data_IF_552688702230
#
_entry.id   IF_552688702230
#
_cell.length_a   1.000
_cell.length_b   1.000
_cell.length_c   1.000
_cell.angle_alpha   90.00
_cell.angle_beta   90.00
_cell.angle_gamma   90.00
#
_symmetry.space_group_name_H-M   'P 1'
#
loop_
_entity.id
_entity.type
_entity.pdbx_description
1 polymer ?
#
# COMPACT_ATOMS: atom_id res chain seq x y z
N UNK A 1 -8.85 -34.09 -12.84
CA UNK A 1 -7.93 -34.39 -14.06
C UNK A 1 -7.30 -33.38 -14.28
N UNK A 2 -7.84 -32.41 -14.50
CA UNK A 2 -7.83 -31.01 -14.89
C UNK A 2 -6.52 -30.26 -13.95
N UNK A 3 -6.82 -30.36 -12.55
CA UNK A 3 -5.99 -30.25 -11.81
C UNK A 3 -4.87 -30.91 -11.26
N UNK A 4 -4.98 -31.87 -11.75
CA UNK A 4 -3.07 -33.12 -11.54
C UNK A 4 -2.45 -32.56 -12.29
N UNK A 5 -3.07 -32.20 -14.08
CA UNK A 5 -2.42 -32.33 -15.23
C UNK A 5 -1.72 -30.09 -14.89
N UNK A 6 -2.61 -29.32 -14.09
CA UNK A 6 -1.96 -28.03 -14.01
C UNK A 6 -1.32 -28.23 -12.83
N UNK A 7 -1.16 -29.24 -12.06
CA UNK A 7 0.01 -29.46 -11.11
C UNK A 7 1.34 -30.51 -11.81
N UNK A 8 0.80 -31.24 -12.63
CA UNK A 8 2.40 -31.49 -13.57
C UNK A 8 2.86 -30.55 -14.37
N UNK A 9 2.09 -29.35 -14.78
CA UNK A 9 2.73 -28.64 -16.11
C UNK A 9 3.50 -27.48 -14.88
N UNK A 10 2.82 -27.28 -13.65
CA UNK A 10 3.73 -26.61 -12.78
C UNK A 10 4.97 -26.82 -12.15
N UNK A 11 4.75 -28.39 -11.95
CA UNK A 11 5.89 -28.82 -11.41
C UNK A 11 7.14 -28.80 -12.92
N UNK A 12 7.02 -29.02 -13.78
CA UNK A 12 7.47 -28.87 -15.28
C UNK A 12 8.14 -27.71 -15.42
N UNK A 13 7.16 -26.57 -15.15
CA UNK A 13 8.22 -25.14 -15.66
C UNK A 13 9.10 -24.96 -14.11
N UNK A 14 8.79 -25.06 -12.89
CA UNK A 14 9.36 -25.16 -11.63
C UNK A 14 10.63 -26.12 -12.20
N UNK A 15 10.86 -27.78 -12.56
CA UNK A 15 12.27 -28.25 -13.19
C UNK A 15 12.96 -27.17 -14.25
N UNK A 16 12.50 -26.77 -14.94
CA UNK A 16 12.73 -26.16 -16.19
C UNK A 16 13.62 -24.81 -15.16
N UNK A 17 13.18 -23.96 -14.89
CA UNK A 17 13.90 -23.19 -14.57
C UNK A 17 14.12 -22.99 -13.13
N UNK A 18 14.13 -23.92 -12.20
CA UNK A 18 15.04 -24.51 -11.08
C UNK A 18 16.27 -24.99 -12.11
N UNK A 19 16.40 -25.84 -13.03
CA UNK A 19 17.69 -26.86 -13.12
C UNK A 19 18.42 -26.34 -13.56
N UNK A 20 19.20 -25.22 -14.03
CA UNK A 20 20.24 -24.57 -13.31
C UNK A 20 20.60 -23.97 -12.03
N UNK A 21 19.79 -23.66 -11.33
CA UNK A 21 20.05 -23.08 -10.56
C UNK A 21 20.37 -23.62 -8.65
N UNK A 22 18.83 -24.64 -9.31
CA UNK A 22 18.76 -25.07 -7.88
C UNK A 22 19.95 -26.91 -8.26
N UNK A 23 20.75 -26.98 -9.35
CA UNK A 23 21.61 -27.64 -9.54
C UNK A 23 23.16 -27.26 -9.21
N UNK A 24 22.84 -25.47 -9.39
CA UNK A 24 23.74 -25.03 -9.02
C UNK A 24 24.08 -25.09 -7.24
N UNK A 25 22.77 -24.65 -6.77
CA UNK A 25 22.91 -25.03 -5.12
C UNK A 25 23.14 -26.23 -5.04
N UNK A 26 22.20 -27.15 -5.37
CA UNK A 26 23.13 -28.48 -5.09
C UNK A 26 24.37 -28.86 -5.05
N UNK A 27 25.16 -28.65 -6.40
CA UNK A 27 26.43 -28.71 -6.66
C UNK A 27 27.16 -28.34 -5.25
N UNK A 28 26.74 -26.64 -5.10
CA UNK A 28 27.57 -25.83 -3.73
C UNK A 28 27.74 -26.75 -2.71
N UNK A 29 26.29 -26.79 -1.65
CA UNK A 29 26.20 -27.25 -0.77
C UNK A 29 26.63 -28.64 -0.62
N UNK A 30 26.85 -29.48 -1.75
CA UNK A 30 27.49 -31.12 -1.66
C UNK A 30 29.24 -30.58 -1.82
N UNK A 31 29.79 -29.52 -2.30
CA UNK A 31 30.83 -29.78 -2.23
C UNK A 31 31.23 -28.94 -1.10
N UNK A 32 30.98 -28.29 -0.47
CA UNK A 32 30.79 -27.41 0.79
C UNK A 32 30.55 -28.37 2.26
N UNK A 33 30.20 -29.44 1.84
CA UNK A 33 29.98 -30.87 2.86
C UNK A 33 30.68 -31.89 2.35
N UNK A 34 31.62 -32.22 1.16
CA UNK A 34 32.20 -33.08 1.23
C UNK A 34 31.39 -34.13 0.89
N UNK A 35 29.94 -34.08 0.31
CA UNK A 35 29.05 -35.09 0.51
C UNK A 35 28.83 -36.11 -0.92
N UNK A 36 29.16 -37.53 -0.45
CA UNK A 36 28.80 -38.37 -2.10
C UNK A 36 29.71 -38.52 -2.79
N UNK A 37 30.93 -38.09 -2.34
CA UNK A 37 32.72 -38.35 -2.96
C UNK A 37 32.49 -37.42 -4.33
N UNK A 38 31.94 -36.29 -4.11
CA UNK A 38 31.93 -35.07 -5.34
C UNK A 38 33.65 -34.65 -4.50
N UNK A 39 34.52 -33.68 -5.21
CA UNK A 39 35.60 -33.18 -5.20
C UNK A 39 35.14 -31.46 -3.85
N UNK A 40 35.79 -31.81 -2.72
CA UNK A 40 35.86 -30.45 -1.94
C UNK A 40 36.28 -28.90 -2.58
N UNK A 41 36.20 -28.11 -1.71
CA UNK A 41 36.14 -26.90 -2.36
C UNK A 41 37.51 -26.34 -2.24
N UNK A 42 38.41 -27.36 -1.52
CA UNK A 42 40.05 -27.09 -1.62
C UNK A 42 40.53 -27.87 -2.64
N UNK A 43 39.56 -29.10 -3.00
CA UNK A 43 40.55 -30.18 -4.03
C UNK A 43 39.87 -29.24 -5.49
N UNK A 44 38.74 -28.53 -5.40
CA UNK A 44 38.44 -27.61 -6.83
C UNK A 44 39.36 -26.54 -6.57
N UNK A 45 39.49 -25.82 -6.14
CA UNK A 45 40.48 -24.53 -6.01
C UNK A 45 41.88 -25.26 -6.69
N UNK A 46 42.80 -26.48 -5.74
CA UNK A 46 44.39 -27.00 -6.20
C UNK A 46 44.18 -27.61 -7.56
N UNK A 47 42.52 -28.06 -8.02
CA UNK A 47 42.69 -28.29 -10.03
C UNK A 47 42.74 -27.26 -10.34
N UNK A 48 42.88 -25.52 -9.52
CA UNK A 48 42.74 -24.71 -11.21
C UNK A 48 41.58 -24.09 -10.89
N UNK A 49 40.24 -24.80 -11.09
CA UNK A 49 38.85 -24.60 -11.40
C UNK A 49 38.28 -23.74 -10.58
N UNK A 50 38.63 -23.46 -9.59
CA UNK A 50 38.36 -22.45 -8.76
C UNK A 50 37.24 -20.90 -8.91
N UNK A 51 37.93 -20.40 -10.06
CA UNK A 51 37.26 -19.29 -10.86
C UNK A 51 36.78 -19.43 -11.97
N UNK A 52 36.77 -20.25 -12.09
CA UNK A 52 35.49 -20.86 -13.22
C UNK A 52 34.46 -21.60 -12.47
N UNK A 53 34.56 -22.25 -11.84
CA UNK A 53 33.32 -22.55 -10.59
C UNK A 53 32.54 -21.42 -10.04
N UNK A 54 33.38 -20.10 -9.90
CA UNK A 54 33.61 -19.35 -8.95
C UNK A 54 32.50 -18.18 -10.02
N UNK A 55 32.87 -18.08 -11.27
CA UNK A 55 32.17 -17.42 -11.84
C UNK A 55 31.04 -18.09 -12.29
N UNK A 56 30.58 -19.49 -12.62
CA UNK A 56 29.46 -20.56 -12.81
C UNK A 56 28.67 -20.42 -11.58
N UNK A 57 29.10 -20.30 -10.59
CA UNK A 57 28.20 -19.68 -9.14
C UNK A 57 27.86 -18.59 -8.67
N UNK A 58 28.68 -17.89 -8.84
CA UNK A 58 28.55 -16.67 -8.70
C UNK A 58 27.87 -15.28 -9.74
N UNK A 59 27.24 -15.71 -10.74
CA UNK A 59 26.95 -15.16 -12.03
C UNK A 59 25.60 -14.59 -11.12
N UNK A 60 25.28 -14.63 -10.26
CA UNK A 60 24.29 -14.19 -9.27
C UNK A 60 24.82 -13.01 -8.20
N UNK A 61 24.65 -11.87 -8.76
CA UNK A 61 25.48 -10.30 -8.37
C UNK A 61 23.67 -10.00 -7.50
N UNK A 62 23.61 -10.69 -6.03
CA UNK A 62 22.59 -9.66 -5.51
C UNK A 62 22.19 -8.29 -5.65
N UNK A 63 23.07 -7.32 -5.57
CA UNK A 63 23.33 -6.01 -6.01
C UNK A 63 23.55 -5.73 -7.07
N UNK A 64 22.10 -5.41 -7.66
CA UNK A 64 21.69 -4.74 -8.92
C UNK A 64 21.78 -3.37 -9.40
N UNK A 65 22.59 -2.73 -9.94
CA UNK A 65 22.85 -1.18 -10.08
C UNK A 65 22.72 -0.77 -11.22
N UNK A 66 21.91 -0.80 -11.83
CA UNK A 66 21.48 -0.50 -13.35
C UNK A 66 21.90 0.79 -13.75
N UNK A 67 22.57 1.26 -14.81
CA UNK A 67 23.59 2.39 -15.45
C UNK A 67 22.02 3.21 -15.53
N UNK A 68 20.99 3.19 -15.83
CA UNK A 68 19.90 3.63 -16.77
C UNK A 68 19.13 3.83 -15.82
N UNK A 69 19.01 3.75 -14.51
CA UNK A 69 17.92 3.70 -13.35
C UNK A 69 16.67 4.89 -13.44
N UNK A 70 17.22 6.43 -13.85
CA UNK A 70 16.30 7.44 -13.99
C UNK A 70 15.68 7.09 -15.37
N UNK A 71 16.49 6.61 -16.62
CA UNK A 71 15.54 6.53 -18.05
C UNK A 71 14.94 5.68 -18.00
N UNK A 72 14.73 4.49 -17.32
CA UNK A 72 14.28 3.19 -16.72
C UNK A 72 13.04 3.69 -15.82
N UNK A 73 13.05 3.93 -14.92
CA UNK A 73 11.77 4.47 -13.92
C UNK A 73 11.37 5.44 -14.30
N UNK A 74 11.67 6.68 -14.71
CA UNK A 74 10.94 7.76 -14.71
C UNK A 74 10.51 7.96 -16.50
N UNK A 75 10.46 7.23 -17.43
CA UNK A 75 10.43 7.74 -18.59
C UNK A 75 9.31 9.02 -18.73
N UNK A 76 8.03 9.19 -17.88
CA UNK A 76 6.95 9.93 -17.93
C UNK A 76 7.14 11.03 -17.35
N UNK A 77 7.95 11.40 -16.48
CA UNK A 77 8.58 12.09 -15.37
C UNK A 77 7.48 12.05 -14.60
N UNK A 78 6.71 11.19 -14.37
CA UNK A 78 5.46 11.43 -12.72
C UNK A 78 5.50 9.80 -12.25
N UNK A 79 5.48 9.68 -11.32
CA UNK A 79 5.47 8.55 -9.80
C UNK A 79 4.35 8.65 -9.20
N UNK A 80 3.86 7.32 -8.63
CA UNK A 80 3.18 7.36 -7.57
C UNK A 80 3.39 6.77 -6.90
N UNK A 81 2.72 7.46 -5.41
CA UNK A 81 3.01 7.11 -3.96
C UNK A 81 3.15 5.48 -3.82
N UNK A 82 2.35 4.91 -4.71
CA UNK A 82 2.05 3.25 -4.42
C UNK A 82 3.50 2.73 -5.42
N UNK A 83 4.11 3.14 -6.36
CA UNK A 83 5.15 2.83 -7.01
C UNK A 83 6.42 3.06 -5.97
N UNK A 84 6.55 3.97 -5.14
CA UNK A 84 7.52 4.11 -4.34
C UNK A 84 7.83 3.36 -3.07
N UNK A 85 6.15 2.94 -2.90
CA UNK A 85 5.63 1.83 -1.43
C UNK A 85 6.08 0.43 -2.13
N UNK A 86 6.05 0.29 -3.21
CA UNK A 86 6.27 -1.28 -4.10
C UNK A 86 7.54 -1.53 -4.22
N UNK A 87 8.77 -0.19 -4.52
CA UNK A 87 10.05 0.14 -4.56
C UNK A 87 10.93 -0.28 -2.92
N UNK A 88 9.92 0.38 -2.13
CA UNK A 88 10.17 0.15 -0.07
C UNK A 88 9.98 -1.69 -0.20
N UNK A 89 9.30 -2.16 -0.43
CA UNK A 89 8.52 -3.62 -0.43
C UNK A 89 10.05 -4.29 -1.09
N UNK A 90 10.49 -4.21 -2.02
CA UNK A 90 11.83 -4.62 -2.83
C UNK A 90 12.27 -4.08 -4.02
N UNK A 91 13.20 -3.40 -4.15
CA UNK A 91 13.82 -2.66 -5.03
C UNK A 91 13.72 -3.75 -6.40
N UNK A 92 14.47 -4.50 -6.44
CA UNK A 92 14.38 -6.24 -7.44
C UNK A 92 13.10 -6.18 -8.06
N UNK A 93 12.08 -6.27 -6.90
CA UNK A 93 10.86 -6.92 -7.30
C UNK A 93 9.91 -5.75 -7.94
N UNK A 94 10.27 -4.49 -7.60
CA UNK A 94 10.14 -2.93 -8.44
C UNK A 94 10.75 -3.13 -9.87
N UNK A 95 11.85 -3.39 -10.12
CA UNK A 95 12.51 -3.16 -11.23
C UNK A 95 12.31 -4.29 -12.03
N UNK A 96 11.95 -5.72 -11.93
CA UNK A 96 11.53 -6.86 -12.47
C UNK A 96 9.61 -6.41 -13.37
N UNK A 97 8.80 -5.42 -12.04
CA UNK A 97 7.61 -5.08 -12.77
C UNK A 97 7.52 -4.23 -13.17
N UNK A 98 8.14 -2.79 -13.10
CA UNK A 98 8.24 -1.59 -13.38
C UNK A 98 9.00 -1.24 -14.43
N UNK A 99 10.42 -2.33 -14.62
CA UNK A 99 11.45 -2.25 -15.37
C UNK A 99 11.62 -2.44 -17.00
N UNK A 100 10.22 -3.04 -17.02
CA UNK A 100 9.88 -3.79 -18.35
C UNK A 100 9.59 -5.33 -18.67
N UNK A 101 10.00 -6.13 -17.67
CA UNK A 101 9.52 -7.58 -17.72
C UNK A 101 8.10 -7.31 -17.06
N UNK A 102 7.24 -7.14 -17.83
CA UNK A 102 5.89 -7.28 -17.68
C UNK A 102 5.22 -9.12 -17.83
N UNK A 103 4.85 -9.39 -16.63
CA UNK A 103 4.44 -10.86 -16.97
C UNK A 103 2.92 -10.98 -17.69
N UNK A 104 3.15 -11.88 -18.53
CA UNK A 104 1.25 -11.78 -19.25
C UNK A 104 0.84 -12.84 -18.55
N UNK A 105 -0.33 -11.79 -17.74
CA UNK A 105 -1.48 -12.17 -17.16
C UNK A 105 -2.26 -12.99 -18.34
N UNK A 106 -2.94 -13.91 -17.76
CA UNK A 106 -3.98 -14.95 -19.05
C UNK A 106 -5.06 -14.39 -18.79
N UNK A 107 -5.94 -13.58 -19.64
CA UNK A 107 -7.26 -12.92 -19.86
C UNK A 107 -8.05 -14.18 -19.33
N UNK A 108 -8.40 -13.87 -18.03
CA UNK A 108 -9.94 -14.79 -17.78
C UNK A 108 -11.01 -14.15 -17.38
N UNK A 109 -12.01 -14.55 -18.26
CA UNK A 109 -13.17 -13.85 -18.44
C UNK A 109 -13.86 -13.94 -17.03
N UNK A 110 -13.07 -13.60 -15.62
CA UNK A 110 -13.70 -13.41 -14.62
C UNK A 110 -13.00 -12.15 -13.69
N UNK A 111 -13.94 -11.78 -12.22
CA UNK A 111 -13.32 -10.72 -11.98
C UNK A 111 -12.63 -11.49 -10.86
N UNK A 112 -11.46 -10.12 -11.13
CA UNK A 112 -10.30 -10.49 -9.97
C UNK A 112 -10.45 -9.72 -8.93
N UNK A 113 -9.84 -9.89 -8.23
CA UNK A 113 -9.84 -9.31 -6.69
C UNK A 113 -9.46 -7.55 -6.89
N UNK A 114 -9.33 -7.19 -8.07
CA UNK A 114 -8.83 -5.38 -7.67
C UNK A 114 -10.04 -4.93 -8.77
N UNK A 115 -10.63 -6.01 -9.65
CA UNK A 115 -11.84 -5.21 -10.13
C UNK A 115 -13.33 -5.35 -9.08
N UNK A 116 -13.12 -5.87 -8.11
CA UNK A 116 -14.16 -5.97 -6.84
C UNK A 116 -13.95 -4.86 -6.27
N UNK A 117 -12.56 -4.53 -6.00
CA UNK A 117 -12.07 -3.28 -5.73
C UNK A 117 -12.49 -1.89 -6.16
N UNK A 118 -12.14 -1.70 -7.54
CA UNK A 118 -12.60 -0.65 -8.41
C UNK A 118 -14.08 -0.49 -8.34
N UNK A 119 -14.98 -1.69 -8.14
CA UNK A 119 -16.55 -1.49 -8.00
C UNK A 119 -16.85 -0.72 -7.10
N UNK A 120 -16.51 -1.28 -6.02
CA UNK A 120 -17.25 0.04 -4.52
C UNK A 120 -16.32 1.06 -4.62
N UNK A 121 -14.96 1.18 -4.86
CA UNK A 121 -14.61 2.87 -4.67
C UNK A 121 -16.01 3.59 -5.66
N UNK A 122 -16.25 3.02 -6.92
CA UNK A 122 -17.18 3.65 -8.01
C UNK A 122 -17.95 3.85 -7.49
N UNK A 123 -19.08 2.83 -6.88
CA UNK A 123 -19.84 2.70 -5.99
C UNK A 123 -19.82 3.91 -4.77
N UNK A 124 -18.76 3.73 -3.63
CA UNK A 124 -18.69 4.57 -3.01
C UNK A 124 -18.62 5.98 -3.49
N UNK A 125 -17.88 6.31 -4.28
CA UNK A 125 -17.57 7.40 -4.67
C UNK A 125 -18.93 8.19 -5.19
N UNK A 126 -20.04 7.40 -5.83
CA UNK A 126 -21.71 7.99 -6.47
C UNK A 126 -22.29 8.21 -5.15
N UNK A 127 -22.06 7.30 -4.26
CA UNK A 127 -22.91 7.41 -3.06
C UNK A 127 -22.39 8.84 -2.21
N UNK A 128 -21.33 9.23 -1.75
CA UNK A 128 -20.39 10.47 -0.99
C UNK A 128 -21.01 11.73 -2.13
N UNK A 129 -21.04 11.44 -3.74
CA UNK A 129 -21.40 12.36 -4.49
C UNK A 129 -23.04 12.82 -4.15
N UNK A 130 -23.65 11.72 -4.07
CA UNK A 130 -24.58 11.65 -4.14
C UNK A 130 -25.30 12.60 -2.18
N UNK A 131 -24.31 12.20 -1.37
CA UNK A 131 -24.91 12.99 0.05
C UNK A 131 -24.33 14.35 0.04
N UNK A 132 -23.10 14.55 -0.90
CA UNK A 132 -22.73 15.83 -1.20
C UNK A 132 -24.01 16.71 -1.35
N UNK A 133 -24.79 16.23 -2.23
CA UNK A 133 -25.57 17.10 -3.05
C UNK A 133 -26.98 17.08 -2.41
N UNK A 134 -27.27 15.70 -2.24
CA UNK A 134 -28.65 16.07 -1.01
C UNK A 134 -29.02 16.00 0.30
N UNK A 135 -27.54 15.56 1.11
CA UNK A 135 -27.48 15.33 2.32
C UNK A 135 -27.70 13.92 2.94
N UNK A 136 -26.84 13.61 3.75
CA UNK A 136 -26.39 12.40 4.38
C UNK A 136 -28.23 11.61 4.83
N UNK A 137 -29.17 12.70 5.36
CA UNK A 137 -30.72 11.94 5.44
C UNK A 137 -30.91 11.40 4.18
N UNK A 138 -30.99 12.03 3.21
CA UNK A 138 -32.06 11.26 1.76
C UNK A 138 -31.12 10.26 1.63
N UNK A 139 -30.13 9.47 1.85
CA UNK A 139 -28.84 8.61 1.42
C UNK A 139 -29.29 7.37 2.11
N UNK A 140 -30.34 6.55 1.15
CA UNK A 140 -30.82 5.10 1.99
C UNK A 140 -29.97 4.14 1.59
N UNK A 141 -30.57 2.11 1.80
CA UNK A 141 -30.39 1.45 0.78
C UNK A 141 -30.64 1.34 -0.59
N UNK A 142 -31.77 1.94 -0.64
CA UNK A 142 -32.10 1.81 -2.08
C UNK A 142 -31.28 2.91 -2.79
N UNK A 143 -30.92 3.95 -2.49
CA UNK A 143 -30.02 4.44 -3.31
C UNK A 143 -28.91 4.07 -4.08
N UNK A 144 -28.19 3.19 -2.72
CA UNK A 144 -26.59 2.51 -2.26
C UNK A 144 -26.90 1.14 -3.78
N UNK A 145 -27.89 0.77 -3.62
CA UNK A 145 -28.48 -0.46 -4.43
C UNK A 145 -28.40 -0.24 -5.70
N UNK A 146 -29.09 0.85 -6.00
CA UNK A 146 -29.55 1.81 -7.54
C UNK A 146 -27.93 1.77 -8.36
N UNK A 147 -26.85 2.91 -7.51
CA UNK A 147 -26.09 3.40 -7.51
C UNK A 147 -25.08 1.89 -8.35
N UNK A 148 -25.17 0.64 -7.26
CA UNK A 148 -24.44 -0.72 -7.32
C UNK A 148 -25.00 -1.30 -8.54
N UNK A 149 -26.03 -1.02 -9.15
CA UNK A 149 -26.88 -2.10 -9.97
C UNK A 149 -26.21 -1.05 -11.40
N UNK A 150 -26.26 0.25 -11.49
CA UNK A 150 -25.76 1.08 -12.51
C UNK A 150 -24.45 1.34 -12.78
N UNK A 151 -23.72 0.95 -11.46
CA UNK A 151 -21.66 1.00 -12.33
C UNK A 151 -21.74 -0.59 -12.24
N UNK A 152 -22.57 -1.54 -11.82
CA UNK A 152 -22.35 -2.84 -12.67
C UNK A 152 -22.96 -3.51 -13.98
N UNK A 153 -24.04 -2.63 -14.36
CA UNK A 153 -24.73 -2.55 -15.20
C UNK A 153 -23.95 -2.49 -17.08
N UNK A 154 -22.95 -2.04 -17.04
CA UNK A 154 -21.78 -1.35 -18.07
C UNK A 154 -21.66 -2.85 -18.65
N UNK A 155 -21.16 -2.67 -19.84
CA UNK A 155 -20.72 -3.81 -20.71
C UNK A 155 -19.61 -4.57 -20.40
N UNK A 156 -19.12 -3.62 -19.64
CA UNK A 156 -17.59 -4.46 -18.63
C UNK A 156 -17.77 -5.28 -17.89
N UNK A 157 -18.95 -5.43 -17.67
CA UNK A 157 -19.20 -6.85 -16.50
C UNK A 157 -20.44 -7.65 -17.09
N UNK A 158 -21.10 -6.90 -17.93
CA UNK A 158 -22.35 -8.03 -18.73
C UNK A 158 -21.33 -9.36 -18.92
N UNK A 159 -20.18 -9.28 -19.67
CA UNK A 159 -20.02 -10.58 -19.90
C UNK A 159 -19.47 -11.64 -18.72
N UNK A 160 -18.42 -10.70 -17.41
CA UNK A 160 -18.34 -11.37 -16.43
C UNK A 160 -19.43 -12.12 -15.62
N UNK A 161 -20.97 -10.88 -15.37
CA UNK A 161 -21.78 -11.64 -15.05
C UNK A 161 -22.23 -13.42 -15.62
N UNK A 162 -21.80 -13.96 -16.49
CA UNK A 162 -21.99 -14.92 -17.15
C UNK A 162 -21.68 -16.10 -16.17
N UNK A 163 -20.71 -16.11 -15.54
CA UNK A 163 -20.15 -16.77 -14.99
C UNK A 163 -20.88 -16.76 -13.53
N UNK A 164 -20.98 -17.99 -12.98
CA UNK A 164 -21.50 -18.36 -11.69
C UNK A 164 -20.81 -17.51 -10.37
N UNK A 165 -19.78 -17.49 -10.09
CA UNK A 165 -18.75 -17.44 -9.22
C UNK A 165 -18.56 -15.41 -9.11
N UNK A 166 -18.67 -15.33 -10.39
CA UNK A 166 -18.46 -14.17 -10.88
C UNK A 166 -20.12 -13.08 -10.07
N UNK A 167 -20.60 -13.95 -10.63
CA UNK A 167 -22.41 -13.28 -9.96
C UNK A 167 -22.46 -13.22 -8.55
N UNK A 168 -22.00 -14.63 -8.26
CA UNK A 168 -22.07 -14.81 -6.72
C UNK A 168 -21.00 -13.52 -5.88
N UNK A 169 -19.92 -13.20 -6.60
CA UNK A 169 -19.17 -12.23 -5.58
C UNK A 169 -19.60 -10.84 -5.83
N UNK A 170 -20.50 -10.31 -7.21
CA UNK A 170 -21.28 -9.34 -6.93
C UNK A 170 -22.11 -9.30 -6.44
N UNK A 171 -22.78 -10.17 -6.19
CA UNK A 171 -24.21 -10.32 -5.60
C UNK A 171 -23.73 -10.07 -3.79
N UNK A 172 -22.50 -10.28 -3.64
CA UNK A 172 -21.90 -10.56 -1.69
C UNK A 172 -21.34 -8.50 -2.02
N UNK A 173 -20.90 -8.48 -3.09
CA UNK A 173 -19.98 -7.16 -3.11
C UNK A 173 -20.81 -5.88 -2.66
N UNK A 174 -22.42 -6.26 -3.72
CA UNK A 174 -23.85 -5.53 -3.48
C UNK A 174 -23.97 -5.38 -1.69
N UNK A 175 -24.03 -6.19 -1.02
CA UNK A 175 -25.20 -6.21 0.12
C UNK A 175 -23.21 -5.90 1.14
N UNK A 176 -22.50 -5.69 0.95
CA UNK A 176 -20.93 -4.78 1.20
C UNK A 176 -20.86 -3.57 0.87
N UNK A 177 -21.26 -3.07 0.03
CA UNK A 177 -21.18 -1.67 -0.38
C UNK A 177 -22.70 -0.78 0.09
N UNK A 178 -23.47 -1.58 -0.04
CA UNK A 178 -24.68 -0.72 1.02
C UNK A 178 -24.85 -0.93 2.69
N UNK A 179 -24.21 -1.92 3.08
CA UNK A 179 -23.46 -2.10 4.66
C UNK A 179 -22.40 -0.73 4.79
N UNK A 180 -21.76 -0.84 3.81
CA UNK A 180 -20.18 0.32 4.03
C UNK A 180 -21.24 1.81 3.42
N UNK A 181 -21.85 1.97 2.97
CA UNK A 181 -22.86 3.47 2.51
C UNK A 181 -23.60 3.42 3.88
N UNK A 182 -24.30 2.79 4.11
CA UNK A 182 -25.33 3.46 5.67
C UNK A 182 -24.02 3.57 7.02
N UNK A 183 -22.68 2.84 7.15
CA UNK A 183 -22.12 3.28 7.70
C UNK A 183 -21.26 4.84 7.44
N UNK A 184 -21.24 4.88 6.03
CA UNK A 184 -20.53 6.33 5.77
C UNK A 184 -21.71 7.35 6.14
N UNK A 185 -23.24 6.96 5.86
CA UNK A 185 -24.23 7.65 6.21
C UNK A 185 -24.11 8.23 7.81
N UNK A 186 -23.82 7.28 8.61
CA UNK A 186 -24.12 7.28 10.03
C UNK A 186 -22.69 7.94 10.72
N UNK A 187 -22.14 7.54 9.82
CA UNK A 187 -20.67 8.76 10.53
C UNK A 187 -20.85 10.09 10.17
N UNK A 188 -21.31 10.28 8.90
CA UNK A 188 -21.58 11.90 8.57
C UNK A 188 -22.61 12.33 9.11
N UNK A 189 -23.69 11.70 9.53
CA UNK A 189 -24.90 12.22 10.48
C UNK A 189 -24.20 12.47 12.43
N UNK A 190 -23.15 12.33 12.55
CA UNK A 190 -22.75 12.27 13.34
C UNK A 190 -21.11 12.89 13.47
N UNK A 191 -20.99 14.05 12.45
CA UNK A 191 -20.15 14.53 12.35
C UNK A 191 -19.91 15.88 11.67
N UNK A 192 -19.73 17.01 12.14
CA UNK A 192 -19.08 18.40 11.51
C UNK A 192 -18.08 18.07 10.25
N UNK A 193 -17.68 17.30 9.91
CA UNK A 193 -16.75 17.37 9.15
C UNK A 193 -17.41 16.58 8.24
N UNK A 194 -17.30 17.55 6.74
CA UNK A 194 -18.65 16.81 5.66
C UNK A 194 -17.79 16.40 4.29
N UNK A 195 -18.06 15.87 3.39
CA UNK A 195 -17.51 15.35 2.01
C UNK A 195 -16.79 16.95 1.50
N UNK A 196 -15.69 16.92 0.61
CA UNK A 196 -15.68 18.41 -0.40
C UNK A 196 -15.39 17.53 -1.18
N UNK A 197 -14.47 17.12 -1.45
CA UNK A 197 -13.65 16.17 -2.26
C UNK A 197 -14.03 14.74 -2.56
N UNK A 198 -14.16 13.94 -3.29
CA UNK A 198 -14.55 12.65 -4.09
C UNK A 198 -13.85 11.77 -4.95
N UNK A 199 -12.67 10.84 -4.84
CA UNK A 199 -11.72 10.71 -6.06
C UNK A 199 -10.99 11.85 -6.82
N UNK A 200 -10.15 12.36 -5.36
CA UNK A 200 -10.00 14.08 -6.07
C UNK A 200 -8.32 13.28 -6.62
N UNK A 201 -8.28 14.37 -7.85
CA UNK A 201 -7.10 13.58 -8.80
C UNK A 201 -6.21 14.67 -8.34
N UNK A 202 -4.55 13.84 -8.37
CA UNK A 202 -3.35 14.92 -8.14
C UNK A 202 -2.87 14.79 -9.37
N UNK A 203 -1.71 15.55 -9.93
CA UNK A 203 -1.00 15.60 -10.60
C UNK A 203 -0.84 16.69 -11.82
N UNK A 204 -0.22 16.50 -12.93
CA UNK A 204 -0.02 17.37 -13.50
C UNK A 204 -0.97 18.14 -14.70
N UNK A 205 -2.30 17.81 -14.49
CA UNK A 205 -3.44 18.26 -15.27
C UNK A 205 -4.77 18.10 -14.38
N UNK A 206 -4.05 17.95 -13.22
CA UNK A 206 -5.66 17.29 -11.75
C UNK A 206 -5.89 18.86 -11.60
N UNK A 207 -6.97 18.55 -11.14
CA UNK A 207 -7.38 19.58 -10.02
C UNK A 207 -6.16 20.01 -8.82
N UNK A 208 -5.65 19.17 -8.47
CA UNK A 208 -4.71 19.83 -7.35
C UNK A 208 -3.41 20.02 -7.95
N UNK A 209 -2.54 20.32 -7.77
CA UNK A 209 -0.84 20.49 -8.38
C UNK A 209 -0.66 19.36 -7.87
N UNK A 210 0.49 18.92 -8.88
CA UNK A 210 1.67 17.75 -8.66
C UNK A 210 2.72 18.56 -7.85
N UNK A 211 3.17 17.71 -6.45
CA UNK A 211 3.84 17.97 -5.62
C UNK A 211 4.70 16.98 -6.72
N UNK A 212 6.30 17.63 -6.13
CA UNK A 212 7.74 17.09 -6.70
C UNK A 212 8.42 17.23 -6.00
N UNK A 213 9.59 16.62 -6.55
CA UNK A 213 10.98 16.53 -6.03
C UNK A 213 12.01 16.34 -7.33
N UNK A 214 13.44 16.59 -6.56
CA UNK A 214 14.47 16.63 -7.75
C UNK A 214 15.02 15.22 -7.39
N UNK A 215 15.23 14.52 -8.43
CA UNK A 215 15.90 13.37 -8.10
C UNK A 215 17.92 13.47 -8.45
N UNK A 216 18.19 14.34 -9.07
CA UNK A 216 19.35 14.81 -8.89
C UNK A 216 19.70 15.12 -10.42
N UNK A 217 21.03 16.53 -10.81
CA UNK A 217 20.75 16.48 -12.28
C UNK A 217 19.91 17.56 -12.77
N UNK A 218 19.43 18.71 -12.31
CA UNK A 218 18.13 18.75 -12.61
C UNK A 218 16.86 18.42 -12.71
N UNK A 219 16.39 16.65 -12.56
CA UNK A 219 15.44 16.24 -12.73
C UNK A 219 14.60 16.23 -12.01
N UNK A 220 13.20 16.84 -12.40
CA UNK A 220 11.97 17.22 -11.48
C UNK A 220 11.22 15.54 -11.67
N UNK A 221 10.44 15.25 -10.81
CA UNK A 221 9.85 14.29 -10.87
C UNK A 221 8.58 14.50 -10.30
N UNK A 222 7.54 14.26 -11.26
CA UNK A 222 6.16 14.56 -10.38
C UNK A 222 5.28 13.87 -9.98
N UNK A 223 4.57 14.13 -8.86
CA UNK A 223 3.82 13.12 -8.49
C UNK A 223 2.46 12.83 -8.96
N UNK A 224 1.84 12.03 -8.77
CA UNK A 224 0.27 11.52 -9.45
C UNK A 224 -0.91 10.88 -8.80
N UNK A 225 -1.48 10.99 -8.42
CA UNK A 225 -2.16 10.31 -7.65
C UNK A 225 -4.18 10.68 -7.25
N UNK A 226 -4.54 9.54 -7.03
CA UNK A 226 -5.97 9.84 -6.38
C UNK A 226 -6.30 9.63 -5.09
N UNK A 227 -6.98 10.42 -4.43
CA UNK A 227 -7.62 10.62 -3.06
C UNK A 227 -9.11 10.17 -2.89
N UNK A 228 -9.37 9.10 -2.12
CA UNK A 228 -10.59 8.70 -2.21
C UNK A 228 -11.70 9.26 -1.58
N UNK A 229 -11.40 10.24 -0.87
CA UNK A 229 -12.15 11.19 -0.07
C UNK A 229 -11.37 11.82 1.03
N UNK A 230 -11.89 13.04 0.75
CA UNK A 230 -11.34 14.66 1.58
C UNK A 230 -12.68 15.33 2.47
N UNK A 231 -13.10 15.30 4.10
CA UNK A 231 -13.77 15.93 4.09
C UNK A 231 -12.66 17.07 5.20
N UNK A 232 -14.63 17.98 5.47
CA UNK A 232 -13.44 19.59 5.94
C UNK A 232 -14.99 19.73 7.04
N UNK A 233 -14.42 20.51 7.85
CA UNK A 233 -14.93 21.31 8.82
C UNK A 233 -14.30 22.83 9.19
N UNK A 234 -14.93 24.13 8.95
CA UNK A 234 -13.93 25.25 8.90
C UNK A 234 -12.93 25.34 8.18
N UNK A 235 -11.84 25.10 8.81
CA UNK A 235 -10.33 25.18 7.67
C UNK A 235 -9.74 23.69 8.27
N UNK A 236 -10.32 23.03 9.15
CA UNK A 236 -9.76 21.46 9.16
C UNK A 236 -10.01 20.81 8.07
N UNK A 237 -9.28 19.74 7.85
CA UNK A 237 -9.38 18.43 6.99
C UNK A 237 -9.07 17.16 7.00
N UNK A 238 -9.76 15.96 6.97
CA UNK A 238 -9.27 14.93 7.10
C UNK A 238 -9.09 14.10 6.15
N UNK A 239 -8.03 13.04 5.57
CA UNK A 239 -8.37 12.26 4.91
C UNK A 239 -8.84 10.85 5.26
N UNK A 240 -9.78 10.25 3.92
CA UNK A 240 -10.05 8.73 4.28
C UNK A 240 -10.02 7.82 2.83
N UNK A 241 -9.72 6.85 3.49
CA UNK A 241 -9.17 6.01 2.26
C UNK A 241 -9.83 4.64 2.23
N UNK A 242 -10.37 3.93 1.52
CA UNK A 242 -11.43 2.65 1.79
C UNK A 242 -10.49 1.52 1.46
N UNK A 243 -10.65 0.62 2.65
CA UNK A 243 -10.05 -0.62 2.14
C UNK A 243 -10.14 -2.18 2.49
N UNK A 244 -10.25 -2.57 1.79
CA UNK A 244 -11.06 -4.47 1.93
C UNK A 244 -10.30 -5.10 2.88
N UNK A 245 -9.04 -4.48 3.08
CA UNK A 245 -8.21 -5.34 4.07
C UNK A 245 -7.55 -5.01 4.85
N UNK A 246 -6.54 -5.28 5.91
CA UNK A 246 -6.38 -4.88 6.73
C UNK A 246 -6.28 -3.20 6.81
N UNK A 247 -6.78 -2.43 7.66
CA UNK A 247 -6.60 -1.32 7.60
C UNK A 247 -6.12 -0.50 8.91
N UNK A 248 -5.50 -0.74 9.42
CA UNK A 248 -4.73 -0.14 10.82
C UNK A 248 -3.46 0.30 10.31
N UNK A 249 -3.02 1.76 11.03
CA UNK A 249 -1.87 2.38 10.26
C UNK A 249 -1.05 2.11 11.49
N UNK A 250 -0.12 1.64 10.55
CA UNK A 250 1.13 0.92 12.15
C UNK A 250 2.61 2.35 11.99
N UNK A 251 3.24 2.26 12.61
CA UNK A 251 4.06 3.63 12.60
C UNK A 251 5.41 2.93 11.81
N UNK A 252 5.32 1.44 12.36
CA UNK A 252 6.62 0.96 11.82
C UNK A 252 6.78 0.66 10.36
N UNK A 253 5.18 0.65 9.53
CA UNK A 253 5.08 0.22 7.84
C UNK A 253 5.42 1.65 7.67
N UNK A 254 5.09 3.12 8.02
CA UNK A 254 5.68 4.49 7.87
C UNK A 254 7.11 4.25 7.64
N UNK A 255 8.01 3.84 8.92
CA UNK A 255 9.01 3.75 9.19
C UNK A 255 9.69 3.15 7.89
N UNK A 256 9.37 2.18 7.43
CA UNK A 256 9.56 1.15 6.25
C UNK A 256 9.75 1.63 4.97
N UNK A 257 8.84 2.65 5.42
CA UNK A 257 8.78 3.15 3.64
C UNK A 257 7.39 2.38 2.82
N UNK A 258 7.06 1.30 3.41
CA UNK A 258 5.98 0.72 2.93
C UNK A 258 4.57 1.07 2.94
N UNK A 259 3.87 2.08 3.83
CA UNK A 259 3.35 2.92 3.68
C UNK A 259 2.85 4.22 4.05
N UNK A 260 3.25 5.13 3.04
CA UNK A 260 3.51 6.23 2.89
C UNK A 260 2.29 7.06 2.66
N UNK A 261 1.15 6.52 1.89
CA UNK A 261 0.15 6.94 0.94
C UNK A 261 -0.21 8.53 1.79
N UNK A 262 -0.88 7.96 3.22
CA UNK A 262 -2.05 9.03 3.60
C UNK A 262 -1.29 10.56 4.23
N UNK A 263 -0.42 10.12 5.29
CA UNK A 263 0.54 11.17 5.30
C UNK A 263 1.00 11.65 3.76
N UNK A 264 1.16 11.61 2.89
CA UNK A 264 1.76 12.27 1.77
C UNK A 264 -0.09 13.22 0.85
N UNK A 265 -0.59 12.30 1.10
CA UNK A 265 -2.01 12.94 0.50
C UNK A 265 -2.35 14.05 1.94
N UNK A 266 -1.91 13.85 2.92
CA UNK A 266 -2.20 15.17 3.54
C UNK A 266 -1.28 16.43 3.18
N UNK A 267 -0.11 15.90 3.03
CA UNK A 267 0.79 17.30 2.44
C UNK A 267 0.32 17.78 0.96
N UNK A 268 -0.02 17.15 -0.45
CA UNK A 268 -0.60 17.61 -1.02
C UNK A 268 -2.26 18.16 -1.10
N UNK A 269 -2.81 17.82 0.16
CA UNK A 269 -4.47 18.29 0.44
C UNK A 269 -3.58 20.12 0.74
N UNK A 270 -2.67 19.59 2.02
CA UNK A 270 -2.70 21.31 3.14
C UNK A 270 -1.94 22.23 2.22
N UNK A 271 -1.08 21.51 1.18
CA UNK A 271 -0.40 22.79 -0.13
C UNK A 271 -1.74 23.32 -0.81
N UNK A 272 -2.36 22.33 -1.48
CA UNK A 272 -3.53 22.91 -2.63
C UNK A 272 -4.46 23.79 -1.74
N UNK A 273 -5.16 23.51 -0.59
CA UNK A 273 -6.32 24.01 -0.47
C UNK A 273 -6.01 25.30 1.01
N UNK A 274 -4.78 24.98 1.58
CA UNK A 274 -4.18 25.73 2.27
C UNK A 274 -5.10 25.79 4.14
N UNK A 275 -5.46 23.95 3.78
CA UNK A 275 -6.24 23.73 5.35
C UNK A 275 -5.59 22.60 6.05
N UNK A 276 -5.94 23.62 7.62
CA UNK A 276 -4.86 22.15 8.94
C UNK A 276 -5.41 20.51 8.40
N UNK A 277 -4.20 19.90 8.39
CA UNK A 277 -4.49 18.71 8.88
C UNK A 277 -4.96 18.13 9.69
N UNK A 278 -6.31 17.65 9.99
CA UNK A 278 -6.49 17.57 11.53
C UNK A 278 -6.54 15.69 11.69
N UNK A 279 -6.37 15.00 10.19
CA UNK A 279 -6.35 13.52 10.48
C UNK A 279 -6.15 12.60 9.11
N UNK A 280 -5.79 11.37 9.31
CA UNK A 280 -6.18 10.64 8.11
C UNK A 280 -6.93 9.35 8.66
N UNK A 281 -7.24 8.64 7.83
CA UNK A 281 -8.18 7.18 8.25
C UNK A 281 -8.25 6.25 6.77
N UNK A 282 -7.88 5.16 7.33
CA UNK A 282 -8.25 3.67 6.63
C UNK A 282 -9.36 3.65 6.76
N UNK A 283 -10.90 3.48 6.15
CA UNK A 283 -12.32 3.41 6.59
C UNK A 283 -12.10 1.13 5.91
N UNK A 284 -12.40 0.63 6.92
CA UNK A 284 -12.53 -0.89 6.25
C UNK A 284 -13.66 -1.05 5.72
N UNK A 285 -13.53 -1.45 4.47
CA UNK A 285 -14.86 -2.15 3.68
C UNK A 285 -15.70 -2.87 4.95
N UNK A 286 -17.05 -2.82 4.97
CA UNK A 286 -17.84 -4.24 5.65
C UNK A 286 -17.62 -5.15 5.29
N UNK A 287 -17.76 -6.63 5.71
CA UNK A 287 -17.89 -7.64 5.50
C UNK A 287 -18.73 -8.60 6.64
N UNK A 288 -19.54 -8.93 6.02
CA UNK A 288 -20.26 -9.91 7.17
C UNK A 288 -20.01 -11.14 7.65
N UNK A 289 -18.72 -11.41 7.29
CA UNK A 289 -18.12 -12.61 7.94
C UNK A 289 -16.93 -12.87 8.97
N UNK A 290 -16.52 -11.37 9.33
CA UNK A 290 -16.31 -11.06 10.12
C UNK A 290 -16.91 -9.80 11.28
N UNK A 291 -17.14 -10.83 12.58
CA UNK A 291 -17.33 -9.80 13.94
C UNK A 291 -16.43 -9.30 14.35
N UNK A 292 -16.09 -8.46 13.74
CA UNK A 292 -14.83 -7.35 13.85
C UNK A 292 -14.90 -6.44 15.19
N UNK A 293 -14.18 -6.32 16.24
CA UNK A 293 -14.20 -5.78 17.37
C UNK A 293 -13.41 -4.10 16.59
N UNK A 294 -13.64 -4.59 15.13
CA UNK A 294 -12.84 -3.24 14.63
C UNK A 294 -13.34 -1.84 14.64
N UNK A 295 -12.45 -0.98 15.11
CA UNK A 295 -12.65 0.42 15.31
C UNK A 295 -13.17 1.38 14.26
N UNK A 296 -13.98 1.78 13.59
CA UNK A 296 -14.51 2.38 12.39
C UNK A 296 -13.33 2.82 11.45
N UNK A 297 -12.13 3.60 12.04
CA UNK A 297 -11.48 3.94 12.00
C UNK A 297 -9.64 3.33 11.69
N UNK A 298 -9.12 3.56 11.40
CA UNK A 298 -7.61 2.84 12.02
C UNK A 298 -6.82 3.85 11.23
N UNK A 299 -6.75 4.73 11.98
CA UNK A 299 -5.70 5.88 11.33
C UNK A 299 -5.20 6.96 12.53
N UNK A 300 -4.73 8.28 12.40
CA UNK A 300 -4.23 8.92 13.33
C UNK A 300 -5.32 10.17 13.07
N UNK A 301 -5.03 10.94 14.43
CA UNK A 301 -6.19 12.03 14.79
C UNK A 301 -5.09 13.07 15.68
N UNK A 302 -5.42 14.08 14.96
CA UNK A 302 -4.89 15.10 16.36
C UNK A 302 -5.40 15.17 17.14
N UNK A 303 -4.75 15.50 18.24
CA UNK A 303 -5.18 15.37 19.77
C UNK A 303 -5.54 16.63 20.72
N UNK A 304 -6.44 17.21 19.58
CA UNK A 304 -7.43 18.07 19.86
C UNK A 304 -8.87 18.15 20.22
N UNK A 305 -9.12 19.04 21.58
CA UNK A 305 -10.23 18.58 21.55
C UNK A 305 -11.35 18.47 21.20
N UNK A 306 -11.42 20.43 20.44
CA UNK A 306 -12.21 20.42 19.48
C UNK A 306 -12.71 19.53 18.74
N UNK A 307 -11.31 19.46 17.50
CA UNK A 307 -11.01 18.77 16.37
C UNK A 307 -11.89 16.99 16.62
N UNK A 308 -12.01 16.58 17.87
CA UNK A 308 -12.36 15.53 18.04
C UNK A 308 -14.04 15.32 18.34
N UNK A 309 -14.37 16.35 19.11
CA UNK A 309 -15.60 16.98 19.30
C UNK A 309 -15.82 16.95 18.30
N UNK A 310 -15.90 17.61 16.75
CA UNK A 310 -16.46 18.27 15.31
C UNK A 310 -16.24 16.62 14.73
N UNK A 311 -15.25 15.58 14.71
CA UNK A 311 -15.49 14.38 13.74
C UNK A 311 -16.30 13.37 14.82
N UNK A 312 -16.76 13.06 16.13
CA UNK A 312 -17.34 12.62 16.89
C UNK A 312 -18.46 13.40 17.71
N UNK A 313 -19.70 13.79 17.34
CA UNK A 313 -20.43 14.87 18.32
C UNK A 313 -20.90 14.35 19.09
N UNK A 314 -21.12 12.64 19.58
CA UNK A 314 -20.96 12.06 20.49
C UNK A 314 -19.91 11.95 21.98
N UNK A 315 -18.72 12.31 21.17
CA UNK A 315 -17.38 12.45 22.11
C UNK A 315 -17.86 13.90 23.11
N UNK A 316 -18.07 14.83 22.56
CA UNK A 316 -18.72 15.86 23.41
C UNK A 316 -19.61 15.76 25.16
N UNK A 317 -20.06 14.28 24.80
CA UNK A 317 -20.88 14.08 25.74
C UNK A 317 -20.07 12.85 26.60
N UNK A 318 -20.16 11.96 25.80
CA UNK A 318 -18.89 10.57 27.03
C UNK A 318 -17.66 11.08 26.84
N UNK A 319 -17.21 11.95 26.41
CA UNK A 319 -15.30 12.38 26.73
C UNK A 319 -14.72 10.57 26.25
N UNK A 320 -15.58 10.17 25.21
CA UNK A 320 -15.09 8.86 24.54
C UNK A 320 -15.37 8.76 22.95
N UNK A 321 -14.77 8.16 22.17
CA UNK A 321 -15.03 7.66 20.82
C UNK A 321 -14.50 6.09 20.78
N UNK A 322 -15.31 5.44 20.10
CA UNK A 322 -14.90 4.33 19.66
C UNK A 322 -14.76 4.27 18.18
N UNK A 323 -15.11 4.76 17.70
CA UNK A 323 -15.16 5.31 16.14
C UNK A 323 -13.27 5.64 15.93
N UNK A 324 -12.69 6.53 16.87
CA UNK A 324 -11.34 6.92 17.11
C UNK A 324 -10.26 6.13 17.68
N UNK A 325 -10.88 5.63 18.77
CA UNK A 325 -10.21 4.78 19.56
C UNK A 325 -9.43 5.74 20.52
N UNK A 326 -10.26 7.12 20.99
CA UNK A 326 -9.19 8.43 21.67
C UNK A 326 -10.77 8.02 23.14
N UNK A 327 -10.35 8.44 23.94
CA UNK A 327 -10.83 8.94 25.47
C UNK A 327 -10.10 10.39 25.93
N UNK A 328 -10.82 10.96 26.86
CA UNK A 328 -10.55 12.12 27.78
C UNK A 328 -9.95 11.24 29.03
N UNK A 329 -9.46 11.83 29.66
CA UNK A 329 -8.59 11.63 31.24
C UNK A 329 -9.78 12.81 31.88
N UNK A 330 -9.91 12.19 32.79
CA UNK A 330 -10.60 13.36 34.30
C UNK A 330 -10.38 14.79 34.38
N UNK A 331 -9.35 15.18 33.78
CA UNK A 331 -8.86 16.31 33.82
C UNK A 331 -9.07 17.26 32.21
N UNK A 332 -10.11 16.45 31.28
CA UNK A 332 -10.46 17.14 30.06
C UNK A 332 -9.01 16.71 29.06
N UNK A 333 -7.83 16.13 28.90
CA UNK A 333 -7.04 16.13 28.59
C UNK A 333 -7.09 14.28 27.83
N UNK A 334 -6.84 14.47 26.19
CA UNK A 334 -6.89 12.98 25.84
C UNK A 334 -5.97 12.15 26.23
N UNK A 335 -6.04 10.89 26.37
CA UNK A 335 -5.36 10.23 27.31
C UNK A 335 -4.09 9.97 26.51
N UNK A 336 -3.15 9.60 26.95
CA UNK A 336 -2.11 8.76 26.34
C UNK A 336 -2.26 7.51 26.06
N UNK A 337 -3.24 6.61 26.41
CA UNK A 337 -3.59 5.47 25.97
C UNK A 337 -4.61 5.18 24.60
N UNK A 338 -4.91 6.65 24.14
CA UNK A 338 -5.26 6.34 22.63
C UNK A 338 -4.39 7.15 21.87
N UNK A 339 -3.85 5.50 21.31
CA UNK A 339 -2.75 5.51 20.23
C UNK A 339 -2.73 6.23 19.21
N UNK A 340 -4.13 6.45 18.85
CA UNK A 340 -4.69 7.28 18.02
C UNK A 340 -4.38 8.65 17.66
N UNK A 341 -4.24 9.34 18.61
CA UNK A 341 -4.48 10.61 18.78
C UNK A 341 -2.59 10.93 18.52
N UNK A 342 -2.34 11.56 17.86
CA UNK A 342 -0.81 12.26 17.63
C UNK A 342 -1.02 14.11 18.36
N UNK A 343 0.10 14.62 18.79
CA UNK A 343 0.05 16.10 19.02
C UNK A 343 0.06 16.86 17.01
N UNK A 344 -0.13 17.78 17.25
CA UNK A 344 -0.05 18.66 15.65
C UNK A 344 1.58 18.33 15.14
N UNK A 345 2.69 18.52 16.13
CA UNK A 345 3.88 18.42 15.85
C UNK A 345 4.24 16.84 15.26
N UNK A 346 3.61 16.23 15.77
CA UNK A 346 3.57 14.51 15.08
C UNK A 346 3.00 14.09 13.90
N UNK A 347 1.78 14.94 13.62
CA UNK A 347 1.79 14.51 12.65
C UNK A 347 1.98 15.35 11.28
N UNK A 348 2.26 16.28 11.75
CA UNK A 348 3.21 17.00 10.73
C UNK A 348 4.68 16.16 10.26
N UNK A 349 5.24 15.86 11.61
CA UNK A 349 6.53 14.84 11.60
C UNK A 349 6.44 13.83 10.73
N UNK A 350 5.35 12.95 10.83
CA UNK A 350 4.76 11.80 9.90
C UNK A 350 4.56 12.32 8.34
N UNK A 351 3.92 13.73 7.73
CA UNK A 351 4.09 14.43 6.70
C UNK A 351 6.02 14.11 6.22
N UNK A 352 6.31 15.02 7.18
CA UNK A 352 7.88 15.45 6.67
C UNK A 352 8.23 14.10 6.37
N UNK A 353 8.43 13.21 7.17
CA UNK A 353 9.00 11.78 7.39
C UNK A 353 8.78 11.02 5.86
N UNK A 354 7.27 10.92 5.62
CA UNK A 354 7.00 10.81 4.31
C UNK A 354 7.85 10.63 3.42
N UNK A 355 7.57 12.28 3.03
CA UNK A 355 8.06 12.90 1.82
C UNK A 355 9.57 12.86 1.67
N UNK A 356 10.46 12.62 2.66
CA UNK A 356 11.89 12.40 2.71
C UNK A 356 11.94 11.23 2.40
N UNK A 357 11.65 10.09 2.87
CA UNK A 357 11.61 8.79 1.87
C UNK A 357 10.83 8.58 0.60
N UNK A 358 10.13 9.35 0.03
CA UNK A 358 9.88 9.64 -1.09
C UNK A 358 10.80 10.25 -2.09
N UNK A 359 11.50 11.51 -1.66
CA UNK A 359 12.71 11.75 -2.14
C UNK A 359 14.02 10.90 -2.21
N UNK A 360 14.15 10.17 -1.22
CA UNK A 360 14.62 9.32 -0.70
C UNK A 360 14.70 8.05 -1.85
N UNK A 361 13.62 7.54 -2.14
CA UNK A 361 13.59 6.30 -3.20
C UNK A 361 13.80 7.34 -4.57
N UNK A 362 13.43 8.34 -5.14
CA UNK A 362 13.09 8.72 -6.04
C UNK A 362 15.03 8.82 -6.43
N UNK A 363 15.77 9.08 -5.56
CA UNK A 363 17.50 9.03 -5.73
C UNK A 363 18.01 7.88 -6.32
N UNK A 364 17.20 6.77 -5.06
CA UNK A 364 17.80 5.36 -5.16
C UNK A 364 17.42 4.52 -6.86
N UNK A 365 16.07 5.04 -7.16
CA UNK A 365 15.73 4.42 -7.91
C UNK A 365 16.38 5.38 -9.67
N UNK A 366 16.80 6.38 -9.29
CA UNK A 366 17.53 7.28 -10.12
C UNK A 366 18.85 6.42 -10.48
N UNK A 367 19.44 6.37 -9.38
CA UNK A 367 20.96 6.03 -9.43
C UNK A 367 20.76 4.63 -9.71
N UNK A 368 19.47 4.14 -10.58
CA UNK A 368 19.19 2.27 -10.37
C UNK A 368 19.22 1.04 -9.62
N UNK A 369 19.27 1.86 -8.16
CA UNK A 369 19.12 0.66 -7.36
C UNK A 369 17.78 -0.80 -7.67
N UNK A 370 18.22 -1.73 -7.72
CA UNK A 370 17.60 -2.47 -8.02
C UNK A 370 18.39 -4.25 -7.07
N UNK A 371 18.63 -3.77 -6.03
CA UNK A 371 18.92 -4.33 -5.09
C UNK A 371 17.74 -6.00 -4.94
N UNK A 372 17.98 -6.98 -4.19
CA UNK A 372 16.93 -7.99 -3.47
C UNK A 372 17.35 -7.63 -2.38
N UNK A 373 16.65 -6.74 -1.75
CA UNK A 373 15.97 -6.20 -0.49
C UNK A 373 14.67 -6.05 0.33
N UNK A 374 14.42 -6.92 0.32
CA UNK A 374 12.86 -7.42 0.19
C UNK A 374 12.21 -7.28 2.00
N UNK A 375 11.17 -6.76 1.75
CA UNK A 375 10.68 -5.83 3.30
C UNK A 375 9.60 -7.11 4.03
N UNK A 376 10.09 -7.50 5.20
CA UNK A 376 9.15 -8.96 6.18
C UNK A 376 8.65 -9.62 5.11
N UNK A 377 6.91 -9.23 4.57
CA UNK A 377 6.52 -10.54 4.14
C UNK A 377 6.42 -10.30 2.63
N UNK A 378 7.44 -9.37 2.11
CA UNK A 378 7.37 -9.13 0.54
C UNK A 378 7.93 -10.28 -0.49
N UNK A 379 8.36 -11.39 0.30
CA UNK A 379 8.06 -12.52 -0.44
C UNK A 379 7.39 -13.65 -0.71
N UNK A 380 6.70 -13.25 0.10
CA UNK A 380 5.15 -14.52 0.53
C UNK A 380 4.42 -14.85 -0.75
N UNK A 381 4.24 -13.55 -1.54
CA UNK A 381 3.19 -13.69 -2.64
C UNK A 381 3.76 -12.79 -4.06
N UNK A 382 5.56 -13.10 -3.75
CA UNK A 382 6.05 -12.19 -5.29
C UNK A 382 5.70 -13.31 -6.37
N UNK A 383 5.35 -12.66 -7.37
CA UNK A 383 5.43 -13.18 -8.43
C UNK A 383 6.13 -13.48 -9.51
N UNK A 384 7.99 -12.65 -9.14
CA UNK A 384 8.91 -13.26 -9.18
C UNK A 384 9.85 -13.97 -8.60
N UNK A 385 9.33 -14.96 -7.63
CA UNK A 385 9.97 -16.10 -7.14
C UNK A 385 10.64 -16.94 -7.43
N UNK A 386 10.16 -17.52 -8.76
CA UNK A 386 11.08 -18.23 -9.21
C UNK A 386 12.74 -17.73 -10.09
N UNK A 387 12.06 -17.07 -10.39
CA UNK A 387 13.45 -15.88 -10.68
C UNK A 387 14.82 -15.44 -10.01
N UNK A 388 13.85 -14.74 -8.65
CA UNK A 388 14.67 -14.24 -7.67
C UNK A 388 15.72 -14.91 -6.95
N UNK A 389 14.95 -16.17 -6.62
CA UNK A 389 15.95 -16.82 -5.54
C UNK A 389 16.87 -16.15 -4.16
N UNK A 390 15.51 -15.09 -4.16
CA UNK A 390 16.30 -14.59 -2.66
C UNK A 390 16.23 -15.80 -1.55
N UNK A 391 16.89 -16.11 -0.48
CA UNK A 391 17.36 -16.23 0.90
C UNK A 391 17.51 -17.54 0.85
N UNK A 392 17.36 -18.63 0.23
CA UNK A 392 18.14 -20.09 0.55
C UNK A 392 19.62 -19.93 -0.55
N UNK A 393 20.39 -19.27 -0.89
CA UNK A 393 21.64 -18.77 -1.85
C UNK A 393 22.05 -17.88 -1.16
N UNK A 394 21.52 -17.01 -1.09
CA UNK A 394 22.15 -15.31 -0.46
C UNK A 394 22.65 -15.07 1.02
N UNK A 395 21.77 -16.08 1.70
CA UNK A 395 22.50 -16.06 2.76
C UNK A 395 21.81 -14.86 3.75
N UNK A 396 20.84 -13.97 2.72
CA UNK A 396 20.70 -12.53 3.29
C UNK A 396 18.97 -13.06 3.88
N UNK A 397 18.56 -12.04 4.53
CA UNK A 397 17.34 -11.67 5.42
C UNK A 397 16.82 -10.41 4.99
N UNK A 398 15.62 -11.16 5.04
CA UNK A 398 14.61 -9.83 4.94
C UNK A 398 14.56 -8.83 5.86
N UNK A 399 14.16 -7.44 5.04
CA UNK A 399 14.49 -5.92 5.87
C UNK A 399 13.77 -6.29 6.91
N UNK A 400 13.74 -5.70 8.39
CA UNK A 400 12.76 -5.77 9.03
C UNK A 400 13.02 -4.80 10.31
N UNK A 401 12.21 -4.14 10.95
CA UNK A 401 12.56 -2.90 11.45
C UNK A 401 12.43 -3.73 12.92
N UNK A 402 13.62 -3.27 13.89
CA UNK A 402 13.30 -4.20 15.09
C UNK A 402 13.36 -2.76 15.83
N UNK A 403 12.21 -3.17 16.67
CA UNK A 403 12.10 -2.59 18.15
C UNK A 403 11.14 -2.10 17.55
N UNK A 404 10.02 -0.85 18.69
CA UNK A 404 8.74 -0.14 18.59
C UNK A 404 9.33 1.40 18.07
N UNK A 405 8.42 1.61 16.92
CA UNK A 405 8.63 2.62 16.10
C UNK A 405 7.46 3.15 16.91
N UNK A 406 7.61 4.68 17.32
CA UNK A 406 6.55 5.60 17.86
C UNK A 406 6.44 6.78 17.09
N UNK A 407 5.56 7.81 17.63
CA UNK A 407 5.41 8.93 16.83
C UNK A 407 6.60 9.87 17.30
N UNK A 408 6.79 9.69 18.84
CA UNK A 408 8.29 10.54 19.03
C UNK A 408 9.32 10.11 18.33
N UNK A 409 9.74 8.75 18.15
CA UNK A 409 10.73 7.87 16.64
C UNK A 409 10.35 8.84 15.25
N UNK A 410 9.44 9.16 14.81
CA UNK A 410 9.57 9.63 13.63
C UNK A 410 9.34 11.46 14.02
N UNK A 411 9.67 11.56 14.86
CA UNK A 411 9.56 13.47 15.32
C UNK A 411 11.03 14.04 15.48
N UNK A 412 11.89 12.73 16.26
CA UNK A 412 13.63 12.64 16.23
C UNK A 412 14.16 12.36 15.17
N UNK A 413 13.75 11.62 14.37
CA UNK A 413 14.34 11.37 12.64
C UNK A 413 13.53 12.85 11.90
N UNK A 414 12.43 12.98 11.65
CA UNK A 414 12.47 14.51 11.58
C UNK A 414 13.34 15.66 11.92
N UNK A 415 13.85 15.77 12.81
CA UNK A 415 14.69 17.41 13.48
C UNK A 415 16.43 16.80 13.12
N UNK A 416 16.92 15.68 12.90
CA UNK A 416 18.50 15.02 12.30
C UNK A 416 18.36 15.08 11.06
N UNK A 417 17.40 14.80 10.17
CA UNK A 417 17.51 15.23 8.69
C UNK A 417 17.74 16.57 8.34
N UNK A 418 17.55 17.79 8.73
CA UNK A 418 17.90 19.02 8.62
C UNK A 418 19.24 19.61 8.16
#
# INVERSE_FOLDING_TARGET
>A
RDLVRSRGLGDVYKRQDFGVHSRRCAVYGALERGACGLPTADEIAAAGLADELKKFLCAYTPDITLDNGRRLFFRSSAASVTRIEEFYKCPFRHFLSKGGLMLREREEARLKPTDLGSIIHDCLEKFVRFIMVHGAESADESVMRRIFDGVTDGDRYKAVQRDRLSRHNLSRLREESVKTGMEIKAQLLDSEFFPVECEAEFGPHAAFPAPSFNVGEGAEIRFRGKIDRIDRCRNKFIIIDYKRGQSVFKEKELYAGVKLQLPVYLKVVRDALGLEPAGFFYKKLSNDFVKSDFKEFGGRVVDDTETLCELDVAFRRSGASSRLNVRLNKNGTVSRQSKTALTRAQLDAYVNYAWRMIEQAGREMADGNACQSPYEDACEYCEFSAVCDFGDLSGRQVRCVNGAVTAETLENEGVNGQ
#
